data_IF_967300630346
#
_entry.id   IF_967300630346
#
_cell.length_a   1.000
_cell.length_b   1.000
_cell.length_c   1.000
_cell.angle_alpha   90.00
_cell.angle_beta   90.00
_cell.angle_gamma   90.00
#
_symmetry.space_group_name_H-M   'P 1'
#
loop_
_entity.id
_entity.type
_entity.pdbx_description
1 polymer ?
#
# COMPACT_ATOMS: atom_id res chain seq x y z
N UNK A 1 -32.54 -86.06 24.70
CA UNK A 1 -33.14 -84.58 24.90
C UNK A 1 -32.56 -83.19 24.14
N UNK A 2 -33.32 -82.96 23.61
CA UNK A 2 -32.48 -81.53 22.25
C UNK A 2 -32.67 -80.65 23.08
N UNK A 3 -31.62 -79.79 22.75
CA UNK A 3 -31.65 -78.87 22.85
C UNK A 3 -30.64 -77.74 21.95
N UNK A 4 -31.38 -77.35 20.60
CA UNK A 4 -31.53 -76.22 20.20
C UNK A 4 -30.24 -75.25 20.14
N UNK A 5 -30.01 -75.04 18.61
CA UNK A 5 -29.35 -74.05 17.57
C UNK A 5 -29.93 -72.65 17.89
N UNK A 6 -29.18 -71.51 18.37
CA UNK A 6 -28.34 -70.83 17.54
C UNK A 6 -28.21 -69.76 18.25
N UNK A 7 -27.84 -68.15 17.10
CA UNK A 7 -27.28 -67.92 16.09
C UNK A 7 -25.86 -66.86 16.70
N UNK A 8 -24.81 -66.38 15.34
CA UNK A 8 -23.77 -65.83 14.72
C UNK A 8 -24.34 -64.18 15.15
N UNK A 9 -23.72 -63.59 15.68
CA UNK A 9 -23.71 -62.11 16.20
C UNK A 9 -22.66 -61.07 15.77
N UNK A 10 -22.06 -60.73 14.32
CA UNK A 10 -21.16 -60.30 13.87
C UNK A 10 -21.45 -58.73 13.84
N UNK A 11 -20.52 -58.13 15.13
CA UNK A 11 -20.98 -56.24 15.28
C UNK A 11 -19.95 -55.67 14.18
N UNK A 12 -20.59 -55.35 13.39
CA UNK A 12 -20.23 -54.20 12.70
C UNK A 12 -20.11 -52.75 13.34
N UNK A 13 -18.95 -52.21 13.89
CA UNK A 13 -18.95 -51.22 14.55
C UNK A 13 -17.97 -50.50 13.33
N UNK A 14 -18.27 -49.17 12.67
CA UNK A 14 -18.47 -48.17 11.97
C UNK A 14 -16.36 -47.69 11.91
N UNK A 15 -15.98 -47.51 10.70
CA UNK A 15 -14.69 -46.70 9.93
C UNK A 15 -14.90 -45.34 11.01
N UNK A 16 -13.59 -44.84 11.92
CA UNK A 16 -13.64 -43.43 12.56
C UNK A 16 -13.24 -42.44 10.96
N UNK A 17 -14.64 -41.50 10.76
CA UNK A 17 -14.21 -40.36 9.52
C UNK A 17 -13.17 -39.64 10.17
N UNK A 18 -11.86 -39.47 9.33
CA UNK A 18 -10.74 -38.45 9.55
C UNK A 18 -11.42 -36.86 9.76
N UNK A 19 -10.75 -35.85 10.22
CA UNK A 19 -11.63 -34.35 10.34
C UNK A 19 -10.87 -33.95 9.02
N UNK A 20 -12.11 -33.17 8.47
CA UNK A 20 -11.95 -32.20 6.86
C UNK A 20 -11.04 -30.96 7.43
N UNK A 21 -9.66 -31.10 6.81
CA UNK A 21 -8.41 -30.15 6.88
C UNK A 21 -9.70 -28.74 6.11
N UNK A 22 -10.09 -27.97 7.52
CA UNK A 22 -10.04 -26.66 6.90
C UNK A 22 -8.71 -25.62 6.88
N UNK A 23 -8.35 -25.15 5.95
CA UNK A 23 -7.42 -24.31 4.94
C UNK A 23 -8.14 -22.86 5.73
N UNK A 24 -7.76 -22.57 6.59
CA UNK A 24 -8.25 -21.18 7.22
C UNK A 24 -7.71 -20.22 6.06
N UNK A 25 -8.15 -19.24 5.33
CA UNK A 25 -7.92 -18.37 4.61
C UNK A 25 -6.30 -17.71 4.64
N UNK A 26 -5.95 -17.32 4.24
CA UNK A 26 -4.41 -16.40 4.24
C UNK A 26 -5.24 -15.17 4.30
N UNK A 27 -4.72 -14.39 5.24
CA UNK A 27 -4.91 -12.54 5.07
C UNK A 27 -3.78 -12.20 4.63
N UNK A 28 -3.88 -11.76 3.42
CA UNK A 28 -3.19 -11.23 2.09
C UNK A 28 -3.11 -9.40 2.79
N UNK A 29 -2.47 -9.35 3.22
CA UNK A 29 -1.53 -7.81 3.97
C UNK A 29 -2.08 -6.68 2.64
N UNK A 30 -2.93 -6.12 2.99
CA UNK A 30 -3.74 -4.62 1.71
C UNK A 30 -2.22 -3.81 1.87
N UNK A 31 -1.46 -3.83 0.85
CA UNK A 31 -0.82 -3.00 0.63
C UNK A 31 -1.11 -1.26 0.86
N UNK A 32 -0.85 -0.84 1.84
CA UNK A 32 -1.13 0.81 1.84
C UNK A 32 -0.59 1.84 0.85
N UNK A 33 -1.32 2.31 -0.30
CA UNK A 33 -0.48 3.04 -0.97
C UNK A 33 0.06 3.83 -0.49
N UNK A 34 1.50 4.68 -0.31
CA UNK A 34 1.95 5.88 -0.37
C UNK A 34 1.05 6.78 -0.24
N UNK A 35 0.66 7.66 0.66
CA UNK A 35 -0.13 9.11 0.01
C UNK A 35 0.55 9.51 -0.64
N UNK A 36 0.41 9.96 -2.26
CA UNK A 36 0.86 10.87 -3.23
C UNK A 36 0.84 11.98 -2.72
N UNK A 37 1.92 12.86 -2.73
CA UNK A 37 1.88 14.28 -2.30
C UNK A 37 0.29 15.12 -3.10
N UNK A 38 0.12 16.19 -2.44
CA UNK A 38 -1.41 16.70 -3.63
C UNK A 38 -0.72 18.39 -3.19
N UNK A 39 -0.47 18.34 -4.37
CA UNK A 39 0.11 19.43 -4.74
C UNK A 39 -1.42 20.01 -5.32
N UNK A 40 -1.39 21.60 -5.15
CA UNK A 40 -2.52 22.27 -5.60
C UNK A 40 -2.37 22.40 -7.38
N UNK A 41 -3.06 22.01 -7.82
CA UNK A 41 -3.74 22.04 -9.45
C UNK A 41 -2.97 23.19 -10.00
N UNK A 42 -2.76 24.30 -9.43
CA UNK A 42 -2.04 25.79 -10.13
C UNK A 42 -0.84 25.48 -9.41
N UNK A 43 -0.38 24.80 -8.51
CA UNK A 43 1.52 24.83 -8.61
C UNK A 43 1.95 24.08 -9.81
N UNK A 44 1.45 22.46 -9.84
CA UNK A 44 1.27 21.74 -11.07
C UNK A 44 1.57 22.43 -12.80
N UNK A 45 0.48 23.20 -12.70
CA UNK A 45 0.10 23.91 -14.09
C UNK A 45 1.17 24.78 -14.17
N UNK A 46 1.85 25.39 -13.15
CA UNK A 46 2.80 26.92 -13.47
C UNK A 46 4.07 25.82 -13.50
N UNK A 47 4.35 24.97 -12.51
CA UNK A 47 5.82 23.81 -12.81
C UNK A 47 5.56 23.70 -14.66
N UNK A 48 4.65 22.93 -15.38
CA UNK A 48 4.32 22.56 -16.61
C UNK A 48 4.65 23.71 -17.71
N UNK A 49 3.68 25.10 -17.30
CA UNK A 49 3.77 25.90 -18.12
C UNK A 49 4.54 27.08 -17.37
N UNK A 50 5.39 27.52 -17.38
CA UNK A 50 6.02 28.70 -16.70
C UNK A 50 5.46 29.97 -17.25
N UNK A 51 5.01 30.79 -16.30
CA UNK A 51 4.81 32.18 -17.30
C UNK A 51 5.92 33.25 -16.97
N UNK A 52 6.46 33.35 -17.90
CA UNK A 52 7.31 34.55 -17.33
C UNK A 52 9.00 34.08 -17.25
N UNK A 53 9.32 33.18 -18.10
CA UNK A 53 10.87 32.62 -18.12
C UNK A 53 11.48 33.73 -19.01
N UNK A 54 12.47 33.48 -18.21
CA UNK A 54 13.59 34.44 -19.10
C UNK A 54 14.17 35.39 -18.41
N UNK A 55 15.38 36.52 -18.49
CA UNK A 55 16.01 37.37 -17.92
C UNK A 55 16.29 38.58 -18.50
N UNK A 56 15.78 39.72 -17.53
CA UNK A 56 15.76 41.22 -18.25
C UNK A 56 17.37 41.64 -17.80
N UNK A 57 17.63 42.84 -18.90
CA UNK A 57 18.99 43.26 -19.00
C UNK A 57 19.18 44.22 -17.87
N UNK A 58 20.43 43.55 -16.85
CA UNK A 58 21.09 43.84 -15.98
C UNK A 58 21.70 45.37 -16.07
N UNK A 59 21.68 45.95 -17.23
CA UNK A 59 22.52 47.44 -17.62
C UNK A 59 21.19 48.21 -17.80
N UNK A 60 19.93 47.81 -17.27
CA UNK A 60 18.53 48.72 -17.47
C UNK A 60 18.45 49.57 -16.36
N UNK A 61 18.51 50.63 -16.53
CA UNK A 61 18.17 51.71 -15.26
C UNK A 61 16.31 51.27 -14.68
N UNK A 62 15.71 51.06 -15.36
CA UNK A 62 14.25 50.81 -15.00
C UNK A 62 13.91 49.31 -14.59
N UNK A 63 15.18 48.09 -14.62
CA UNK A 63 15.55 47.24 -13.98
C UNK A 63 15.84 46.62 -12.66
N UNK A 64 15.32 46.38 -11.77
CA UNK A 64 15.91 45.73 -10.55
C UNK A 64 16.50 44.29 -10.74
N UNK A 65 17.26 44.42 -10.34
CA UNK A 65 18.15 42.64 -10.13
C UNK A 65 18.43 42.30 -8.42
N UNK A 66 17.54 41.36 -8.22
CA UNK A 66 17.55 40.74 -6.75
C UNK A 66 18.44 39.95 -6.19
N UNK A 67 19.69 39.86 -5.24
CA UNK A 67 20.07 38.13 -5.40
C UNK A 67 19.27 38.20 -3.99
N UNK A 68 18.89 36.83 -3.71
CA UNK A 68 17.97 36.06 -3.12
C UNK A 68 18.92 35.17 -2.56
N UNK A 69 19.39 34.77 -1.16
CA UNK A 69 20.40 34.07 -0.66
C UNK A 69 20.31 33.79 0.63
N UNK A 70 20.55 33.07 1.93
CA UNK A 70 21.02 33.09 3.13
C UNK A 70 21.15 31.82 3.80
N UNK A 71 22.45 31.54 4.38
CA UNK A 71 23.56 29.81 4.15
C UNK A 71 22.69 28.72 5.15
N UNK A 72 21.35 29.40 5.33
CA UNK A 72 20.66 28.16 6.33
C UNK A 72 19.09 28.06 6.01
N UNK A 73 18.10 27.19 5.94
CA UNK A 73 18.26 25.76 6.50
C UNK A 73 17.92 24.45 5.48
N UNK A 74 18.92 23.91 4.78
CA UNK A 74 18.84 22.97 4.18
C UNK A 74 19.39 21.74 5.29
N UNK A 75 18.55 21.47 6.49
CA UNK A 75 18.89 20.55 7.45
C UNK A 75 18.74 19.00 6.85
N UNK A 76 19.81 18.58 7.49
CA UNK A 76 20.18 17.47 6.74
C UNK A 76 18.72 16.18 7.63
N UNK A 77 18.54 16.85 8.75
CA UNK A 77 17.01 15.68 9.33
C UNK A 77 16.22 16.79 9.96
N UNK A 78 15.36 17.23 9.33
CA UNK A 78 14.09 18.17 9.79
C UNK A 78 12.89 17.23 9.41
#
# INVERSE_FOLDING_TARGET
MFTRQAPRMLTSIARVALPRVTIARSAVPSITRPAARAYHENVLDHYNNPRNVGSLPKGDVDVGTGLVGAPGMSNPLC
#
